data_IF_998692332222
#
_entry.id   IF_998692332222
#
_cell.length_a   1.000
_cell.length_b   1.000
_cell.length_c   1.000
_cell.angle_alpha   90.00
_cell.angle_beta   90.00
_cell.angle_gamma   90.00
#
_symmetry.space_group_name_H-M   'P 1'
#
loop_
_entity.id
_entity.type
_entity.pdbx_description
1 polymer ?
#
# COMPACT_ATOMS: atom_id res chain seq x y z
N UNK A 1 -4.73 -4.26 10.71
CA UNK A 1 -3.30 -4.16 9.68
C UNK A 1 -2.52 -5.29 9.45
N UNK A 2 -1.99 -6.15 10.03
CA UNK A 2 -1.04 -7.14 10.44
C UNK A 2 -1.44 -8.05 8.93
N UNK A 3 -2.70 -8.70 8.76
CA UNK A 3 -3.86 -9.45 8.08
C UNK A 3 -3.39 -8.45 6.90
N UNK A 4 -3.31 -7.88 6.51
CA UNK A 4 -3.14 -6.96 5.05
C UNK A 4 -2.13 -6.93 4.90
N UNK A 5 -0.94 -6.33 5.20
CA UNK A 5 0.36 -6.21 5.65
C UNK A 5 1.32 -7.72 5.10
N UNK A 6 0.29 -8.48 5.55
CA UNK A 6 0.96 -10.21 5.52
C UNK A 6 0.28 -10.76 4.31
N UNK A 7 -0.79 -10.08 3.87
CA UNK A 7 -1.96 -11.31 2.58
C UNK A 7 -1.69 -10.65 1.12
N UNK A 8 -2.45 -11.38 0.27
CA UNK A 8 -1.75 -11.26 -0.84
C UNK A 8 -2.64 -9.60 -1.44
N UNK A 9 -3.18 -8.75 -0.39
CA UNK A 9 -3.47 -7.26 -0.57
C UNK A 9 -2.58 -6.56 -0.63
N UNK A 10 -0.99 -6.71 -0.12
CA UNK A 10 0.24 -5.86 -0.04
C UNK A 10 1.26 -7.05 -0.95
N UNK A 11 1.44 -5.70 -1.85
CA UNK A 11 2.83 -6.51 -2.99
C UNK A 11 4.16 -6.58 -1.90
N UNK A 12 4.41 -7.39 -1.51
CA UNK A 12 5.69 -7.69 -0.40
C UNK A 12 7.13 -7.75 -1.18
N UNK A 13 6.92 -7.95 -2.84
CA UNK A 13 7.84 -8.08 -3.65
C UNK A 13 8.47 -6.40 -4.01
N UNK A 14 7.31 -5.54 -4.47
CA UNK A 14 7.39 -4.32 -5.06
C UNK A 14 6.59 -2.84 -4.04
N UNK A 15 6.15 -3.70 -3.33
CA UNK A 15 5.38 -2.26 -2.67
C UNK A 15 4.20 -2.03 -2.92
N UNK A 16 3.27 -1.10 -1.93
CA UNK A 16 1.80 -1.17 -2.45
C UNK A 16 0.55 -1.77 -2.22
N UNK A 17 -0.74 -1.56 -2.51
CA UNK A 17 -1.49 -2.40 -2.01
C UNK A 17 -2.27 -2.87 -3.62
N UNK A 18 -2.83 -3.73 -3.71
CA UNK A 18 -3.55 -4.44 -4.62
C UNK A 18 -5.16 -3.68 -4.35
N UNK A 19 -5.69 -3.27 -5.34
CA UNK A 19 -7.16 -2.54 -5.62
C UNK A 19 -8.28 -3.31 -3.83
N UNK A 20 -8.35 -4.82 -4.56
CA UNK A 20 -8.95 -5.56 -3.44
C UNK A 20 -8.44 -7.16 -3.80
N UNK A 21 -9.04 -8.40 -3.05
CA UNK A 21 -8.88 -9.53 -3.58
C UNK A 21 -10.10 -10.18 -4.11
N UNK A 22 -9.75 -10.97 -4.85
CA UNK A 22 -10.84 -11.91 -5.52
C UNK A 22 -11.10 -13.25 -4.75
N UNK A 23 -10.74 -13.12 -3.33
CA UNK A 23 -11.29 -14.36 -2.76
C UNK A 23 -11.48 -13.75 -1.12
N UNK A 24 -12.50 -14.57 -0.32
CA UNK A 24 -12.73 -14.08 1.26
C UNK A 24 -11.81 -14.04 2.39
N UNK A 25 -10.28 -14.41 1.75
CA UNK A 25 -9.48 -14.70 2.77
C UNK A 25 -8.67 -13.79 2.33
N UNK A 26 -8.30 -12.66 1.36
CA UNK A 26 -7.32 -11.77 1.06
C UNK A 26 -5.99 -12.40 0.44
N UNK A 27 -6.00 -13.25 -0.60
CA UNK A 27 -5.02 -14.35 -0.56
C UNK A 27 -4.47 -14.19 -2.31
N UNK A 28 -5.75 -13.99 -2.85
CA UNK A 28 -5.61 -13.52 -4.29
C UNK A 28 -5.89 -12.50 -5.12
N UNK A 29 -4.83 -11.52 -5.20
CA UNK A 29 -5.24 -10.48 -5.38
C UNK A 29 -5.84 -9.90 -6.73
N UNK A 30 -6.86 -8.90 -6.65
CA UNK A 30 -6.92 -8.26 -8.43
C UNK A 30 -5.88 -7.20 -8.43
N UNK A 31 -4.66 -7.73 -9.76
CA UNK A 31 -3.58 -6.78 -9.28
C UNK A 31 -2.90 -5.67 -10.13
N UNK A 32 -4.48 -4.97 -10.10
CA UNK A 32 -4.34 -3.64 -10.33
C UNK A 32 -4.08 -2.70 -9.37
N UNK A 33 -3.23 -1.53 -9.39
CA UNK A 33 -3.17 -1.18 -7.79
C UNK A 33 -3.82 0.46 -8.41
N UNK A 34 -4.59 1.03 -7.22
CA UNK A 34 -4.98 2.74 -7.39
C UNK A 34 -4.27 3.17 -6.48
N UNK A 35 -4.20 4.59 -6.78
CA UNK A 35 -3.65 6.00 -6.30
C UNK A 35 -4.20 5.95 -5.30
N UNK A 36 -5.51 6.18 -5.09
CA UNK A 36 -6.52 6.69 -3.99
C UNK A 36 -6.26 5.27 -2.74
N UNK A 37 -6.25 4.53 -3.03
CA UNK A 37 -5.70 3.14 -1.87
C UNK A 37 -4.24 3.33 -1.11
N UNK A 38 -3.54 3.78 -2.41
CA UNK A 38 -1.88 4.00 -1.53
C UNK A 38 -1.89 5.05 -0.77
N UNK A 39 -2.32 6.33 -1.07
CA UNK A 39 -2.44 7.67 -0.23
C UNK A 39 -3.40 7.30 0.76
N UNK A 40 -4.59 7.09 0.98
CA UNK A 40 -5.41 6.05 2.43
C UNK A 40 -4.63 5.20 3.52
N UNK A 41 -4.11 3.82 2.64
CA UNK A 41 -3.78 2.79 3.07
C UNK A 41 -2.06 3.81 4.08
N UNK A 42 -0.92 4.16 3.15
CA UNK A 42 0.09 5.19 4.05
C UNK A 42 -0.45 5.99 4.60
N UNK A 43 -1.76 6.39 4.74
CA UNK A 43 -1.37 7.37 6.23
C UNK A 43 -2.47 6.43 7.13
N UNK A 44 -3.24 5.36 7.20
CA UNK A 44 -3.70 4.40 7.99
C UNK A 44 -2.18 3.71 8.80
N UNK A 45 -1.49 3.56 8.03
CA UNK A 45 -0.24 2.81 8.72
C UNK A 45 0.65 3.42 9.32
N UNK A 46 0.77 5.02 8.49
CA UNK A 46 1.45 6.11 9.54
C UNK A 46 0.83 6.41 10.42
N UNK A 47 -0.12 6.82 11.08
CA UNK A 47 -1.31 6.47 12.26
C UNK A 47 -0.77 5.23 13.06
N UNK A 48 -1.25 4.45 12.31
CA UNK A 48 -1.10 3.18 13.42
C UNK A 48 0.34 3.35 13.60
N UNK A 49 1.43 3.37 13.12
CA UNK A 49 2.70 3.63 13.73
C UNK A 49 2.99 4.64 15.18
N UNK A 50 2.28 5.75 14.69
CA UNK A 50 2.40 6.85 15.41
C UNK A 50 1.80 6.40 16.90
N UNK A 51 0.56 5.79 17.08
CA UNK A 51 0.45 5.34 18.24
C UNK A 51 1.03 4.01 18.62
N UNK A 52 1.40 2.79 17.87
CA UNK A 52 1.51 1.35 18.30
C UNK A 52 3.61 1.01 18.53
N UNK A 53 4.33 2.27 17.77
CA UNK A 53 5.66 2.14 17.45
C UNK A 53 5.59 0.91 16.75
N UNK A 54 4.62 0.07 16.65
CA UNK A 54 5.71 -1.41 15.38
C UNK A 54 6.22 -0.79 14.27
N UNK A 55 7.22 -1.43 14.13
CA UNK A 55 8.19 -1.24 13.06
C UNK A 55 7.55 -1.36 11.54
N UNK A 56 6.74 -2.88 11.63
CA UNK A 56 5.99 -3.49 10.63
C UNK A 56 4.87 -1.93 9.97
N UNK A 57 4.79 -1.62 10.54
CA UNK A 57 3.74 -0.43 10.20
C UNK A 57 4.33 0.57 9.54
N UNK A 58 5.63 1.39 10.38
CA UNK A 58 6.28 2.25 9.35
C UNK A 58 6.54 1.44 8.09
N UNK A 59 7.24 0.10 8.17
CA UNK A 59 7.76 -0.27 7.42
C UNK A 59 6.84 -0.13 6.20
N UNK A 60 5.47 -0.78 5.95
CA UNK A 60 4.69 -0.80 4.77
C UNK A 60 4.41 0.79 4.36
N UNK A 61 3.98 1.44 5.23
CA UNK A 61 4.15 3.14 5.05
C UNK A 61 5.17 3.71 4.18
N UNK A 62 6.00 2.83 4.45
CA UNK A 62 7.50 3.91 3.52
C UNK A 62 7.48 3.09 2.30
N UNK A 63 7.52 1.96 2.17
CA UNK A 63 7.29 0.90 1.05
C UNK A 63 6.24 1.36 0.19
N UNK A 64 4.45 1.66 0.29
CA UNK A 64 3.65 2.11 -0.46
C UNK A 64 3.95 3.77 -0.77
N UNK A 65 4.54 4.37 -0.21
CA UNK A 65 4.88 5.83 -0.45
C UNK A 65 5.93 5.97 -1.80
N UNK A 66 6.96 4.37 -1.66
CA UNK A 66 8.14 4.95 -2.01
C UNK A 66 7.44 4.09 -4.09
N UNK A 67 6.95 3.36 -3.50
CA UNK A 67 5.89 2.55 -4.59
C UNK A 67 5.42 3.30 -5.52
N UNK A 68 4.29 4.62 -4.87
CA UNK A 68 3.90 5.76 -4.97
C UNK A 68 4.62 6.95 -5.80
N UNK A 69 5.78 6.86 -5.57
CA UNK A 69 6.97 7.78 -5.98
C UNK A 69 7.58 7.34 -7.44
N UNK A 70 7.87 6.22 -7.16
CA UNK A 70 8.36 5.22 -8.14
C UNK A 70 7.35 4.84 -9.48
N UNK A 71 6.37 4.38 -9.16
CA UNK A 71 5.17 3.99 -10.21
C UNK A 71 4.43 4.58 -10.30
N UNK A 72 3.96 5.74 -9.61
CA UNK A 72 3.07 6.45 -10.00
C UNK A 72 2.93 8.18 -10.27
N UNK A 73 4.01 8.43 -9.96
CA UNK A 73 4.59 9.88 -9.98
C UNK A 73 4.60 10.09 -11.78
N UNK A 74 4.28 11.14 -12.22
CA UNK A 74 4.87 11.49 -13.37
C UNK A 74 6.25 12.46 -13.28
N UNK A 75 7.31 12.61 -14.38
CA UNK A 75 8.07 13.16 -14.34
C UNK A 75 8.33 15.21 -14.69
N UNK A 76 6.89 15.15 -14.00
CA UNK A 76 6.56 17.04 -13.96
C UNK A 76 6.16 17.06 -12.52
N UNK A 77 5.88 15.71 -11.40
CA UNK A 77 5.46 15.97 -10.71
C UNK A 77 4.14 15.18 -9.70
N UNK A 78 3.15 15.58 -10.88
CA UNK A 78 2.03 14.78 -10.89
C UNK A 78 2.25 13.40 -10.54
N UNK A 79 0.54 13.10 -10.14
CA UNK A 79 -0.07 11.37 -9.67
C UNK A 79 -0.32 11.20 -11.09
N UNK A 80 -0.37 9.65 -11.61
CA UNK A 80 -1.30 8.81 -12.20
C UNK A 80 -2.44 8.82 -11.11
N UNK A 81 -3.86 8.76 -11.93
CA UNK A 81 -4.84 8.50 -11.33
C UNK A 81 -5.90 8.34 -12.29
N UNK A 82 -6.38 6.99 -12.04
CA UNK A 82 -8.08 6.40 -12.96
C UNK A 82 -8.87 7.65 -12.38
#
# INVERSE_FOLDING_TARGET
LDIMASGGLYDTVGGGFHRYSTDNTWLIPHFEKMLYNQAQLSLVYTRAYQLTHKPLYRRIAQQTLDYVLKEMQDKNGGFFSA
#
